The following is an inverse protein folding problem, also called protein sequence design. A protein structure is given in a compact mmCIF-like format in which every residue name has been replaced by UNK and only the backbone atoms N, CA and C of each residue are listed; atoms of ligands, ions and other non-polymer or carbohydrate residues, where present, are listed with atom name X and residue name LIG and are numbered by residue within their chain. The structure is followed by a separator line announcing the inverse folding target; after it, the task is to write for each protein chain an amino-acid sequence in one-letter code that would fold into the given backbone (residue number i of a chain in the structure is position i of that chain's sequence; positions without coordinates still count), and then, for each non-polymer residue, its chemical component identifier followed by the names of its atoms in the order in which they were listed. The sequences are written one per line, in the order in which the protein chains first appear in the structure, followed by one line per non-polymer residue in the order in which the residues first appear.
data_IF_717064234667
#
_entry.id   IF_717064234667
#
_cell.length_a   1.000
_cell.length_b   1.000
_cell.length_c   1.000
_cell.angle_alpha   90.00
_cell.angle_beta   90.00
_cell.angle_gamma   90.00
#
_symmetry.space_group_name_H-M   'P 1'
#
loop_
_entity.id
_entity.type
_entity.pdbx_description
1 polymer ?
#
# COMPACT_ATOMS: atom_id res chain seq x y z
N UNK A 1 -25.40 -11.53 -5.17
CA UNK A 1 -23.91 -11.75 -4.44
C UNK A 1 -24.23 -10.18 -3.82
N UNK A 2 -23.91 -9.92 -2.29
CA UNK A 2 -23.85 -8.78 -2.12
C UNK A 2 -22.17 -8.12 -1.89
N UNK A 3 -22.34 -6.93 -2.38
CA UNK A 3 -20.72 -6.53 -2.90
C UNK A 3 -20.47 -6.14 -1.32
N UNK A 4 -19.46 -7.17 -0.41
CA UNK A 4 -19.23 -6.77 0.70
C UNK A 4 -17.72 -6.11 0.66
N UNK A 5 -17.08 -5.49 1.40
CA UNK A 5 -16.10 -4.94 1.92
C UNK A 5 -15.31 -3.61 0.32
N UNK A 6 -16.12 -3.59 -0.23
CA UNK A 6 -16.23 -2.22 -1.25
C UNK A 6 -15.94 -0.86 -0.54
N UNK A 7 -16.15 -0.71 0.32
CA UNK A 7 -16.26 0.22 1.20
C UNK A 7 -14.91 0.54 1.85
N UNK A 8 -14.36 -0.14 1.96
CA UNK A 8 -12.13 -0.20 2.13
C UNK A 8 -11.95 0.02 0.86
N UNK A 9 -12.63 0.00 -0.36
CA UNK A 9 -11.75 0.37 -1.50
C UNK A 9 -12.02 2.10 -1.92
N UNK A 10 -12.77 2.63 -1.71
CA UNK A 10 -13.81 3.71 -2.09
C UNK A 10 -13.71 4.81 -0.73
N UNK A 11 -13.65 4.16 0.45
CA UNK A 11 -13.70 5.04 2.03
C UNK A 11 -12.73 4.74 2.95
N UNK A 12 -11.54 4.31 2.67
CA UNK A 12 -10.79 3.71 3.34
C UNK A 12 -10.29 4.40 4.41
N UNK A 13 -9.81 4.62 5.31
CA UNK A 13 -10.01 5.17 6.88
C UNK A 13 -8.12 5.24 6.83
N UNK A 14 -7.77 4.33 6.20
CA UNK A 14 -6.06 3.94 5.90
C UNK A 14 -5.43 3.66 5.02
N UNK A 15 -4.45 4.01 4.17
CA UNK A 15 -3.73 3.71 3.20
C UNK A 15 -2.24 3.13 3.65
N UNK A 16 -2.06 1.98 3.29
CA UNK A 16 -0.70 1.21 2.80
C UNK A 16 -0.18 1.46 1.77
N UNK A 17 1.00 1.95 1.02
CA UNK A 17 1.47 1.85 0.14
C UNK A 17 2.82 1.06 0.07
N UNK A 18 2.89 0.51 -0.40
CA UNK A 18 3.85 -0.96 -0.49
C UNK A 18 4.44 -0.78 -1.92
N UNK A 19 5.87 -0.65 -1.73
CA UNK A 19 6.87 0.17 -2.50
C UNK A 19 6.84 1.43 -2.88
N UNK A 20 6.69 2.07 -1.85
CA UNK A 20 6.80 3.56 -1.92
C UNK A 20 8.10 3.37 -1.76
N UNK A 21 8.41 4.94 -3.08
CA UNK A 21 9.78 5.55 -2.82
C UNK A 21 10.03 6.99 -3.35
N UNK A 22 11.04 7.37 -3.31
CA UNK A 22 11.28 9.08 -3.95
C UNK A 22 11.78 8.73 -5.60
N UNK A 23 12.17 7.53 -6.14
CA UNK A 23 13.01 6.99 -7.03
C UNK A 23 11.96 7.74 -8.05
N UNK A 24 12.47 8.64 -9.16
CA UNK A 24 11.73 9.38 -10.03
C UNK A 24 11.28 8.56 -11.23
N UNK A 25 10.06 8.58 -11.58
CA UNK A 25 8.94 7.62 -12.60
C UNK A 25 8.64 6.52 -12.20
N UNK A 26 8.98 6.38 -10.83
CA UNK A 26 8.36 4.98 -10.23
C UNK A 26 7.24 4.69 -10.00
N UNK A 27 6.34 3.64 -10.22
CA UNK A 27 4.94 3.36 -9.94
C UNK A 27 4.68 3.92 -8.43
N UNK A 28 5.40 3.25 -7.47
CA UNK A 28 5.38 3.80 -6.05
C UNK A 28 5.60 5.03 -5.81
N UNK A 29 6.08 5.70 -6.08
CA UNK A 29 6.44 7.50 -6.13
C UNK A 29 5.35 7.96 -6.27
N UNK A 30 5.26 7.78 -7.60
CA UNK A 30 3.66 8.57 -8.10
C UNK A 30 2.62 8.19 -7.45
N UNK A 31 2.28 7.24 -6.52
CA UNK A 31 1.10 6.47 -6.02
C UNK A 31 1.35 7.28 -4.45
N UNK A 32 2.71 7.47 -3.94
CA UNK A 32 2.73 7.68 -2.64
C UNK A 32 2.28 9.34 -2.61
N UNK A 33 2.84 10.17 -3.79
CA UNK A 33 2.97 11.66 -3.84
C UNK A 33 1.03 11.76 -4.33
N UNK A 34 0.36 10.97 -5.24
CA UNK A 34 -0.64 11.19 -5.25
C UNK A 34 -1.58 11.44 -4.22
N UNK A 35 -1.54 9.97 -3.08
CA UNK A 35 -2.33 10.25 -2.26
C UNK A 35 -2.12 11.35 -0.76
N UNK A 36 -0.64 11.55 -1.31
CA UNK A 36 -0.37 12.66 -0.31
C UNK A 36 -1.15 14.28 -0.46
N UNK A 37 -0.66 14.32 -1.82
CA UNK A 37 -1.17 15.65 -2.30
C UNK A 37 -2.63 15.42 -2.83
N UNK A 38 -3.18 14.76 -2.81
CA UNK A 38 -5.15 14.45 -2.80
C UNK A 38 -5.95 14.66 -1.90
N UNK A 39 -4.96 15.15 -0.94
CA UNK A 39 -5.61 15.44 0.60
C UNK A 39 -6.66 14.13 1.19
N UNK A 40 -6.32 13.08 1.18
CA UNK A 40 -6.47 11.79 2.04
C UNK A 40 -6.86 11.86 3.32
N UNK A 41 -7.81 12.44 3.98
CA UNK A 41 -7.46 13.04 5.74
C UNK A 41 -7.40 11.63 6.48
N UNK A 42 -7.35 10.24 5.79
CA UNK A 42 -7.06 9.45 6.40
C UNK A 42 -5.50 9.31 6.94
N UNK A 43 -5.45 7.62 7.66
CA UNK A 43 -3.71 7.63 7.72
C UNK A 43 -3.12 7.12 6.80
N UNK A 44 -1.58 7.47 6.58
CA UNK A 44 -1.15 7.05 5.49
C UNK A 44 0.65 6.72 5.92
N UNK A 45 0.73 4.87 5.26
CA UNK A 45 1.84 4.48 5.41
C UNK A 45 2.63 4.00 4.35
N UNK A 46 3.66 4.29 4.23
CA UNK A 46 4.94 3.69 3.11
C UNK A 46 5.32 2.69 3.84
N UNK A 47 5.65 2.14 3.06
CA UNK A 47 6.57 0.56 2.88
C UNK A 47 7.44 0.35 1.92
N UNK A 48 8.51 0.24 2.57
CA UNK A 48 10.27 -0.03 2.14
C UNK A 48 10.75 -0.50 2.54
N UNK A 49 11.83 -1.32 2.57
CA UNK A 49 13.04 -1.92 3.21
C UNK A 49 14.05 -0.75 3.06
N UNK A 50 14.52 -0.20 2.13
CA UNK A 50 15.22 0.32 1.55
C UNK A 50 15.30 1.89 2.16
N UNK A 51 14.26 2.26 2.59
CA UNK A 51 13.96 4.11 3.06
C UNK A 51 13.41 3.76 4.56
N UNK A 52 14.22 4.99 4.97
CA UNK A 52 13.42 5.33 6.73
C UNK A 52 12.79 6.11 6.77
N UNK A 53 12.57 7.04 5.36
CA UNK A 53 12.06 9.04 5.67
C UNK A 53 11.41 8.50 3.87
N UNK A 54 10.45 9.29 4.23
CA UNK A 54 10.16 9.89 2.97
C UNK A 54 8.79 11.08 2.64
N UNK A 55 9.11 11.99 2.32
CA UNK A 55 8.61 13.28 2.58
C UNK A 55 8.28 13.85 3.82
N UNK A 56 9.41 13.54 4.49
CA UNK A 56 9.76 13.87 6.18
C UNK A 56 9.21 13.11 6.63
N UNK A 57 7.91 12.00 6.32
CA UNK A 57 7.25 10.76 7.09
C UNK A 57 8.07 9.26 7.50
N UNK A 58 8.01 8.55 8.21
CA UNK A 58 8.33 7.75 8.68
C UNK A 58 8.20 6.87 7.32
N UNK A 59 8.80 5.74 7.03
CA UNK A 59 8.50 4.36 6.40
C UNK A 59 8.86 3.25 7.12
N UNK A 60 7.77 2.26 6.92
CA UNK A 60 7.70 0.80 7.90
C UNK A 60 8.62 -0.09 6.65
N UNK A 61 9.45 -1.02 7.12
CA UNK A 61 10.55 -1.82 6.32
C UNK A 61 9.46 -2.77 5.70
N UNK A 62 8.44 -3.25 6.08
CA UNK A 62 7.82 -4.34 5.96
C UNK A 62 6.33 -4.32 6.37
N UNK A 63 5.21 -5.39 6.00
CA UNK A 63 4.03 -5.26 6.31
C UNK A 63 3.72 -5.36 8.18
N UNK A 64 4.39 -5.89 8.69
CA UNK A 64 4.40 -6.47 9.74
C UNK A 64 4.99 -5.25 10.79
N UNK A 65 6.14 -4.62 10.69
CA UNK A 65 6.47 -3.09 11.07
C UNK A 65 5.31 -2.13 11.57
N UNK A 66 3.94 -2.30 10.59
CA UNK A 66 3.10 -1.03 10.11
C UNK A 66 1.83 -1.10 11.84
N UNK A 67 1.97 0.19 12.48
CA UNK A 67 1.22 0.20 13.35
C UNK A 67 0.20 -0.37 13.50
N UNK A 68 -0.95 -0.77 12.61
CA UNK A 68 -2.55 -1.22 12.46
C UNK A 68 -2.57 -2.03 11.06
N UNK A 69 -3.09 -2.68 10.83
CA UNK A 69 -3.94 -3.03 9.18
C UNK A 69 -4.39 -1.86 8.57
N UNK A 70 -3.82 -1.60 7.46
CA UNK A 70 -4.45 -0.56 6.54
C UNK A 70 -6.01 -1.18 6.27
N UNK A 71 -6.56 -0.22 6.13
CA UNK A 71 -8.05 -0.44 5.24
C UNK A 71 -7.75 -0.65 3.66
N UNK A 72 -6.96 0.28 3.04
CA UNK A 72 -6.45 -0.32 1.70
C UNK A 72 -5.28 -0.53 1.51
N UNK A 73 -4.16 -1.43 1.44
CA UNK A 73 -3.04 -1.21 0.58
C UNK A 73 -2.83 -1.26 -1.56
N UNK A 74 -2.04 -0.55 -1.31
CA UNK A 74 -1.87 -0.46 -2.84
C UNK A 74 -0.44 -0.98 -3.39
N UNK A 75 -0.23 -1.84 -3.59
CA UNK A 75 0.86 -3.14 -4.13
C UNK A 75 1.76 -1.94 -5.11
N UNK A 76 2.52 -2.05 -5.22
CA UNK A 76 3.60 -1.51 -6.39
C UNK A 76 4.97 -1.90 -6.46
N UNK A 77 5.33 -3.16 -5.79
CA UNK A 77 6.44 -4.42 -5.55
C UNK A 77 6.03 -5.35 -7.43
N UNK A 78 7.36 -6.10 -7.81
CA UNK A 78 7.72 -6.77 -8.47
C UNK A 78 6.60 -7.81 -8.22
N UNK A 79 5.62 -8.32 -9.38
CA UNK A 79 4.97 -9.29 -9.36
C UNK A 79 4.86 -10.74 -8.72
N UNK A 80 6.83 -10.82 -9.00
CA UNK A 80 6.37 -12.04 -7.83
C UNK A 80 6.03 -12.25 -5.98
N UNK A 81 6.36 -10.97 -5.83
CA UNK A 81 6.22 -10.67 -4.31
C UNK A 81 4.52 -10.22 -3.73
N UNK A 82 4.06 -10.45 -4.97
CA UNK A 82 2.21 -10.11 -4.52
C UNK A 82 1.63 -11.00 -4.02
N UNK A 83 1.92 -12.48 -4.09
CA UNK A 83 1.06 -13.33 -3.18
C UNK A 83 1.40 -13.35 -2.01
N UNK A 84 2.37 -13.32 -1.95
CA UNK A 84 2.91 -13.22 -0.06
C UNK A 84 2.67 -11.93 0.51
N UNK A 85 3.14 -10.59 -0.20
CA UNK A 85 1.90 -9.58 0.45
C UNK A 85 0.54 -9.61 0.93
N UNK A 86 0.31 -10.10 -0.22
CA UNK A 86 -1.82 -10.06 0.11
C UNK A 86 -2.19 -11.10 1.31
N UNK A 87 -1.52 -12.04 1.45
CA UNK A 87 -1.40 -13.44 2.60
C UNK A 87 -1.30 -12.40 3.99
N UNK A 88 0.13 -11.44 3.70
CA UNK A 88 0.44 -10.93 4.83
C UNK A 88 -0.88 -9.86 5.52
N UNK A 89 -1.08 -9.17 4.41
CA UNK A 89 -1.97 -7.78 4.60
C UNK A 89 -3.47 -8.80 4.89
N UNK A 90 -3.65 -9.84 4.50
CA UNK A 90 -5.15 -10.38 4.73
C UNK A 90 -5.07 -11.05 6.48
N UNK A 91 -3.83 -11.59 6.44
CA UNK A 91 -3.43 -12.13 8.12
C UNK A 91 -3.21 -10.97 9.02
N UNK A 92 -3.04 -9.82 8.54
CA UNK A 92 -3.04 -8.76 9.13
C UNK A 92 -4.12 -8.14 9.39
N UNK A 93 -5.10 -8.21 8.81
CA UNK A 93 -6.50 -8.12 8.92
C UNK A 93 -6.84 -6.75 7.50
N UNK A 94 -6.01 -6.78 6.91
CA UNK A 94 -6.03 -5.72 5.83
C UNK A 94 -7.55 -6.21 4.91
N UNK A 95 -8.79 -5.32 4.16
CA UNK A 95 -9.54 -5.29 3.75
C UNK A 95 -10.06 -5.22 1.93
N UNK A 96 -8.82 -4.61 1.99
CA UNK A 96 -8.60 -4.18 0.31
C UNK A 96 -7.43 -4.48 -0.50
N UNK A 97 -6.96 -4.74 -1.51
CA UNK A 97 -5.78 -4.49 -1.90
C UNK A 97 -6.13 -4.01 -3.38
N UNK A 98 -5.22 -3.07 -3.68
CA UNK A 98 -5.22 -2.73 -5.40
C UNK A 98 -3.68 -3.27 -5.57
N UNK A 99 -3.24 -3.63 -6.72
CA UNK A 99 -1.98 -4.42 -7.58
C UNK A 99 -1.90 -3.71 -8.82
N UNK A 100 -0.96 -3.09 -8.55
CA UNK A 100 -0.53 -2.67 -9.71
C UNK A 100 0.69 -2.79 -10.39
N UNK A 101 1.07 -3.74 -9.77
CA UNK A 101 2.33 -4.64 -11.03
C UNK A 101 1.77 -5.33 -12.03
N UNK A 102 2.45 -5.23 -12.74
CA UNK A 102 2.71 -6.17 -14.21
C UNK A 102 3.31 -7.21 -14.07
N UNK A 103 2.84 -8.57 -14.72
CA UNK A 103 3.31 -9.35 -14.97
C UNK A 103 2.78 -10.55 -13.66
N UNK A 104 1.44 -10.17 -13.89
CA UNK A 104 1.07 -11.51 -12.96
C UNK A 104 0.04 -12.54 -13.74
N UNK A 105 0.65 -13.02 -14.69
CA UNK A 105 -0.11 -13.77 -16.00
C UNK A 105 1.29 -14.78 -15.70
N UNK A 106 1.29 -15.72 -14.81
CA UNK A 106 2.42 -16.84 -14.42
C UNK A 106 1.22 -17.72 -14.57
#
# INVERSE_FOLDING_TARGET
MTVRNLQYLFQPASIAVIGASNRPHSVGATVYRNVLDGGFHGAIHAVNPKHATLAGRPVYPDVASLPAPPDLAVICTPAATVPGLVHQLGAAGTRAVIVLSAGLDG
#
